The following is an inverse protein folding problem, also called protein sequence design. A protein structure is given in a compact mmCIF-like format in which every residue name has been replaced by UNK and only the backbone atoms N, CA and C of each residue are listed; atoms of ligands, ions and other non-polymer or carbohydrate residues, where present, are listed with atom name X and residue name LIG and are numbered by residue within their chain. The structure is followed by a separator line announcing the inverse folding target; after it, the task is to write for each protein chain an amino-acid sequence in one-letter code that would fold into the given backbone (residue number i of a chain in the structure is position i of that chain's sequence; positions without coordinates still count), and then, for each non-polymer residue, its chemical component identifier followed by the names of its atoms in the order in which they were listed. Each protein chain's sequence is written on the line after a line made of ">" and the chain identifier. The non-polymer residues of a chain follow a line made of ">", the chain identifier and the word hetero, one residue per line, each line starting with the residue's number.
data_IF_471676514835
#
_entry.id   IF_471676514835
#
_cell.length_a   1.000
_cell.length_b   1.000
_cell.length_c   1.000
_cell.angle_alpha   90.00
_cell.angle_beta   90.00
_cell.angle_gamma   90.00
#
_symmetry.space_group_name_H-M   'P 1'
#
loop_
_entity.id
_entity.type
_entity.pdbx_description
1 polymer ?
#
# COMPACT_ATOMS: atom_id res chain seq x y z
N UNK A 1 -11.17 -15.53 18.87
CA UNK A 1 -12.54 -15.89 18.80
C UNK A 1 -13.19 -16.59 17.55
N UNK A 2 -12.95 -15.99 16.48
CA UNK A 2 -13.59 -15.57 15.44
C UNK A 2 -12.97 -16.59 14.04
N UNK A 3 -11.72 -16.54 14.29
CA UNK A 3 -10.90 -17.65 13.40
C UNK A 3 -11.19 -19.33 13.47
N UNK A 4 -11.34 -19.67 14.90
CA UNK A 4 -11.99 -21.12 14.97
C UNK A 4 -13.28 -21.25 14.71
N UNK A 5 -14.05 -20.33 14.83
CA UNK A 5 -15.40 -20.79 14.46
C UNK A 5 -15.41 -21.14 12.47
N UNK A 6 -14.67 -20.08 11.83
CA UNK A 6 -14.57 -19.55 10.21
C UNK A 6 -14.05 -21.64 9.78
N UNK A 7 -12.37 -21.66 10.22
CA UNK A 7 -12.01 -22.93 10.46
C UNK A 7 -13.05 -24.41 10.54
N UNK A 8 -13.68 -24.10 11.62
CA UNK A 8 -14.92 -25.06 12.03
C UNK A 8 -16.14 -25.13 11.11
N UNK A 9 -16.68 -24.10 10.00
CA UNK A 9 -17.58 -24.22 8.76
C UNK A 9 -17.29 -24.25 7.47
N UNK A 10 -15.64 -24.78 7.73
CA UNK A 10 -15.62 -25.33 6.21
C UNK A 10 -15.10 -24.38 5.30
N UNK A 11 -14.76 -23.25 5.31
CA UNK A 11 -14.83 -22.54 4.40
C UNK A 11 -12.90 -22.40 4.02
N UNK A 12 -12.79 -22.58 2.87
CA UNK A 12 -10.96 -23.05 2.32
C UNK A 12 -10.88 -21.70 2.29
N UNK A 13 -9.43 -21.97 2.90
CA UNK A 13 -8.42 -20.89 3.37
C UNK A 13 -8.07 -19.83 1.95
N UNK A 14 -8.56 -18.75 1.42
CA UNK A 14 -7.88 -18.11 0.18
C UNK A 14 -6.03 -17.61 0.25
N UNK A 15 -5.81 -17.57 -0.51
CA UNK A 15 -4.51 -17.74 -0.73
C UNK A 15 -4.19 -16.37 -1.41
N UNK A 16 -3.54 -15.66 -0.62
CA UNK A 16 -2.51 -14.45 -0.65
C UNK A 16 -1.14 -14.77 -1.33
N UNK A 17 -0.94 -14.38 -2.28
CA UNK A 17 0.45 -14.67 -3.12
C UNK A 17 1.55 -13.28 -3.20
N UNK A 18 2.44 -13.13 -2.88
CA UNK A 18 3.28 -12.50 -3.12
C UNK A 18 4.44 -12.90 -3.91
N UNK A 19 4.73 -11.84 -5.00
CA UNK A 19 5.59 -11.98 -5.76
C UNK A 19 7.20 -11.88 -5.56
N UNK A 20 8.01 -13.08 -5.98
CA UNK A 20 9.33 -12.91 -6.11
C UNK A 20 10.20 -13.21 -7.14
N UNK A 21 11.03 -12.57 -7.27
CA UNK A 21 12.19 -13.17 -8.52
C UNK A 21 12.80 -11.43 -9.24
N UNK A 22 11.84 -10.19 -8.87
CA UNK A 22 12.43 -9.23 -9.39
C UNK A 22 13.10 -7.79 -7.99
N UNK A 23 13.46 -8.46 -7.31
CA UNK A 23 13.94 -7.73 -5.79
C UNK A 23 12.44 -7.32 -4.96
N UNK A 24 11.80 -8.24 -4.89
CA UNK A 24 10.40 -7.53 -4.52
C UNK A 24 10.78 -7.64 -2.95
N UNK A 25 10.06 -7.10 -1.82
CA UNK A 25 10.13 -6.83 -0.51
C UNK A 25 9.45 -9.12 -0.26
N UNK A 26 10.20 -9.48 1.04
CA UNK A 26 9.62 -10.63 1.20
C UNK A 26 9.09 -10.58 2.59
N UNK A 27 8.32 -11.57 2.88
CA UNK A 27 7.31 -11.91 3.71
C UNK A 27 7.77 -12.41 4.88
N UNK A 28 8.80 -12.95 4.56
CA UNK A 28 9.67 -13.55 5.10
C UNK A 28 10.78 -13.36 6.12
N UNK A 29 10.97 -12.02 6.12
CA UNK A 29 12.41 -11.14 6.13
C UNK A 29 11.52 -10.18 7.54
N UNK A 30 12.49 -10.69 8.49
CA UNK A 30 12.05 -9.53 10.02
C UNK A 30 13.05 -8.86 10.22
N UNK A 31 13.81 -7.83 8.77
CA UNK A 31 14.50 -6.65 8.91
C UNK A 31 13.45 -5.62 8.84
N UNK A 32 13.78 -4.08 8.72
CA UNK A 32 12.94 -2.81 8.69
C UNK A 32 11.57 -2.95 7.46
N UNK A 33 12.70 -3.27 6.27
CA UNK A 33 11.63 -2.92 4.68
C UNK A 33 11.37 -4.29 4.97
N UNK A 34 11.19 -5.72 5.78
CA UNK A 34 10.60 -6.94 5.51
C UNK A 34 9.21 -6.74 5.57
N UNK A 35 8.49 -7.67 5.21
CA UNK A 35 7.14 -8.17 5.35
C UNK A 35 6.09 -9.21 6.58
N UNK A 36 6.64 -9.36 7.40
CA UNK A 36 6.80 -10.45 8.43
C UNK A 36 5.76 -10.14 9.50
N UNK A 37 5.39 -8.48 9.17
CA UNK A 37 4.16 -8.31 10.41
C UNK A 37 2.69 -8.14 9.92
N UNK A 38 3.22 -7.49 8.39
CA UNK A 38 2.09 -7.62 7.59
C UNK A 38 1.57 -8.81 6.78
N UNK A 39 2.71 -10.15 6.63
CA UNK A 39 2.26 -11.49 6.41
C UNK A 39 1.02 -12.13 7.85
N UNK A 40 1.28 -12.04 8.93
CA UNK A 40 0.77 -11.52 10.15
C UNK A 40 -0.16 -11.52 10.14
N UNK A 41 -0.69 -9.87 9.65
CA UNK A 41 -1.65 -9.57 9.71
C UNK A 41 -2.66 -10.02 8.69
N UNK A 42 -2.52 -10.82 7.59
CA UNK A 42 -3.04 -11.23 6.71
C UNK A 42 -3.64 -12.61 7.10
N UNK A 43 -2.99 -13.61 7.46
CA UNK A 43 -2.82 -14.77 8.30
C UNK A 43 -3.76 -14.45 9.82
N UNK A 44 -4.31 -13.66 10.26
CA UNK A 44 -5.09 -13.14 11.21
C UNK A 44 -6.25 -13.01 10.35
N UNK A 45 -6.26 -12.10 9.40
CA UNK A 45 -7.98 -12.13 9.03
C UNK A 45 -7.86 -13.52 8.13
N UNK A 46 -7.40 -14.57 8.28
CA UNK A 46 -8.09 -15.78 7.89
C UNK A 46 -7.51 -16.36 6.40
N UNK A 47 -6.29 -15.47 5.76
CA UNK A 47 -5.61 -15.97 4.83
C UNK A 47 -4.58 -17.21 4.27
N UNK A 48 -4.37 -17.17 3.94
CA UNK A 48 -2.88 -18.03 3.32
C UNK A 48 -2.28 -17.33 2.77
N UNK A 49 -0.71 -17.30 3.40
CA UNK A 49 0.02 -16.15 2.52
C UNK A 49 1.32 -16.96 1.82
N UNK A 50 1.67 -16.70 0.49
CA UNK A 50 2.39 -17.49 -0.19
C UNK A 50 3.29 -16.81 -0.80
N UNK A 51 4.67 -17.26 -1.41
CA UNK A 51 5.72 -16.99 -2.41
C UNK A 51 4.95 -17.40 -3.57
N UNK A 52 4.76 -16.45 -4.68
CA UNK A 52 5.08 -16.91 -5.85
C UNK A 52 6.86 -16.70 -6.73
N UNK A 53 7.63 -17.37 -6.86
CA UNK A 53 8.82 -17.20 -7.31
C UNK A 53 8.76 -17.03 -8.94
N UNK A 54 9.14 -16.33 -9.27
CA UNK A 54 9.44 -16.44 -11.05
C UNK A 54 10.88 -15.77 -11.04
N UNK A 55 11.86 -16.53 -11.44
CA UNK A 55 13.57 -16.33 -11.44
C UNK A 55 13.46 -15.36 -12.54
N UNK A 56 14.03 -14.44 -13.19
CA UNK A 56 14.03 -13.40 -14.12
C UNK A 56 14.40 -14.07 -15.63
N UNK A 57 15.14 -15.33 -15.82
CA UNK A 57 15.74 -16.12 -16.63
C UNK A 57 14.27 -17.33 -17.18
N UNK A 58 13.09 -17.02 -15.91
CA UNK A 58 11.94 -17.39 -16.51
C UNK A 58 11.17 -17.61 -17.98
N UNK A 59 10.92 -17.88 -19.04
CA UNK A 59 10.35 -17.90 -20.23
C UNK A 59 8.76 -18.19 -20.52
N UNK A 60 8.68 -19.22 -19.36
CA UNK A 60 7.31 -19.80 -19.07
C UNK A 60 7.29 -19.58 -17.60
N UNK A 61 5.74 -18.48 -17.11
CA UNK A 61 5.50 -18.22 -15.74
C UNK A 61 3.95 -17.97 -15.81
N UNK A 62 3.48 -18.70 -14.79
CA UNK A 62 1.53 -17.92 -14.44
C UNK A 62 1.18 -18.07 -13.36
N UNK A 63 0.40 -17.45 -13.05
CA UNK A 63 -0.34 -17.06 -11.67
C UNK A 63 -0.91 -18.03 -11.61
N UNK A 64 -0.96 -18.91 -10.17
CA UNK A 64 -1.60 -20.10 -10.33
C UNK A 64 -3.28 -19.77 -9.72
N UNK A 65 -3.90 -20.60 -10.23
CA UNK A 65 -5.24 -20.72 -10.89
C UNK A 65 -6.43 -21.98 -9.89
N UNK A 66 -5.59 -22.96 -9.19
CA UNK A 66 -5.99 -23.97 -8.83
C UNK A 66 -6.32 -24.88 -9.60
N UNK A 67 -5.99 -25.01 -10.81
CA UNK A 67 -6.26 -25.89 -11.85
C UNK A 67 -4.78 -26.66 -12.65
N UNK A 68 -3.97 -25.71 -12.52
CA UNK A 68 -2.29 -26.33 -13.11
C UNK A 68 -1.45 -26.24 -12.17
N UNK A 69 -0.38 -26.78 -11.54
CA UNK A 69 0.62 -26.81 -11.20
C UNK A 69 1.51 -25.89 -11.35
N UNK A 70 2.75 -25.34 -10.35
CA UNK A 70 3.95 -24.54 -10.70
C UNK A 70 4.42 -24.44 -12.23
N UNK A 71 4.55 -25.24 -12.89
CA UNK A 71 5.28 -25.74 -14.08
C UNK A 71 3.93 -25.43 -15.16
N UNK A 72 2.89 -25.47 -14.75
CA UNK A 72 1.77 -25.29 -15.76
C UNK A 72 1.02 -26.26 -16.65
N UNK A 73 1.73 -27.73 -15.84
CA UNK A 73 0.63 -28.80 -15.98
C UNK A 73 -0.50 -28.86 -15.37
N UNK A 74 -1.75 -29.94 -16.25
CA UNK A 74 -3.27 -29.96 -15.58
C UNK A 74 -2.93 -30.63 -14.45
N UNK A 75 -3.60 -30.35 -13.25
CA UNK A 75 -2.97 -30.83 -11.83
C UNK A 75 -4.07 -31.93 -11.78
N UNK A 76 -3.43 -33.24 -11.68
CA UNK A 76 -4.29 -35.03 -11.56
C UNK A 76 -4.79 -35.20 -10.28
N UNK A 77 -4.51 -34.29 -9.60
CA UNK A 77 -4.86 -34.59 -8.06
C UNK A 77 -4.75 -33.29 -6.88
N UNK A 78 -5.49 -33.40 -5.83
CA UNK A 78 -5.79 -31.88 -5.06
C UNK A 78 -4.24 -31.49 -4.27
N UNK A 79 -3.53 -32.74 -4.10
CA UNK A 79 -2.11 -32.14 -3.65
C UNK A 79 -1.12 -32.29 -4.45
N UNK A 80 -1.19 -31.86 -5.64
CA UNK A 80 -0.54 -31.51 -6.29
C UNK A 80 -0.61 -30.05 -7.07
N UNK A 81 -1.46 -29.35 -6.53
CA UNK A 81 -2.41 -28.69 -7.10
C UNK A 81 -2.45 -27.08 -6.10
N UNK A 82 -1.50 -26.14 -6.59
CA UNK A 82 -1.45 -24.45 -5.88
C UNK A 82 -2.62 -24.30 -5.57
N UNK A 83 -3.21 -23.71 -3.94
CA UNK A 83 -4.03 -22.92 -4.12
C UNK A 83 -4.76 -21.59 -5.34
N UNK A 84 -5.47 -21.37 -5.90
CA UNK A 84 -5.84 -20.80 -6.73
C UNK A 84 -5.59 -19.78 -5.75
N UNK A 85 -5.06 -18.51 -6.62
CA UNK A 85 -4.72 -17.26 -6.51
C UNK A 85 -5.38 -16.19 -6.26
N UNK A 86 -6.04 -15.73 -5.03
CA UNK A 86 -7.31 -14.79 -4.58
C UNK A 86 -6.58 -13.78 -4.40
N UNK A 87 -5.15 -13.35 -4.37
CA UNK A 87 -5.32 -11.53 -4.36
C UNK A 87 -3.55 -12.13 -4.75
N UNK A 88 -2.70 -11.05 -5.67
CA UNK A 88 -1.09 -10.74 -6.07
C UNK A 88 -1.37 -9.61 -5.18
N UNK A 89 0.13 -9.96 -4.37
CA UNK A 89 0.65 -8.80 -4.22
C UNK A 89 2.53 -8.43 -4.82
N UNK A 90 2.46 -7.53 -5.75
CA UNK A 90 3.84 -7.22 -6.00
C UNK A 90 4.15 -6.43 -5.15
N UNK A 91 5.13 -6.40 -4.73
CA UNK A 91 6.10 -5.19 -3.69
C UNK A 91 7.40 -4.60 -3.73
N UNK A 92 7.50 -3.55 -4.37
CA UNK A 92 8.33 -2.82 -4.62
C UNK A 92 10.05 -3.86 -5.45
N UNK A 93 9.12 -3.68 -6.65
CA UNK A 93 9.88 -4.68 -7.43
C UNK A 93 11.06 -3.65 -8.36
N UNK A 94 12.32 -4.35 -7.81
CA UNK A 94 13.63 -3.76 -7.88
C UNK A 94 14.41 -3.39 -9.45
N UNK A 95 13.75 -5.14 -10.22
CA UNK A 95 14.14 -5.31 -11.26
C UNK A 95 13.35 -5.33 -12.82
N UNK A 96 13.95 -6.00 -13.83
CA UNK A 96 13.16 -5.28 -15.21
C UNK A 96 11.98 -6.62 -14.81
N UNK A 97 10.93 -6.30 -15.56
CA UNK A 97 9.56 -6.95 -15.93
C UNK A 97 10.07 -7.65 -17.24
N UNK A 98 10.57 -8.95 -17.74
CA UNK A 98 10.55 -9.66 -18.65
C UNK A 98 9.07 -9.99 -19.93
N UNK A 99 9.34 -10.12 -20.55
CA UNK A 99 7.54 -10.07 -21.51
C UNK A 99 6.98 -11.51 -21.11
N UNK A 100 7.45 -11.94 -21.24
CA UNK A 100 6.86 -13.58 -20.39
C UNK A 100 6.16 -13.42 -19.05
N UNK A 101 6.43 -12.39 -18.13
CA UNK A 101 5.97 -12.39 -16.97
C UNK A 101 5.21 -11.65 -17.45
N UNK A 102 5.31 -9.98 -17.47
CA UNK A 102 4.48 -9.38 -18.51
C UNK A 102 2.86 -9.71 -19.05
N UNK A 103 2.93 -10.73 -19.79
CA UNK A 103 2.09 -11.63 -20.45
C UNK A 103 1.09 -12.64 -19.43
N UNK A 104 2.20 -12.89 -18.84
CA UNK A 104 1.21 -13.62 -17.07
C UNK A 104 0.85 -12.87 -16.30
N UNK A 105 1.28 -11.95 -15.93
CA UNK A 105 0.39 -10.44 -15.06
C UNK A 105 -0.69 -9.90 -16.13
N UNK A 106 -1.02 -10.44 -17.37
CA UNK A 106 -1.68 -9.65 -18.45
C UNK A 106 -2.68 -10.46 -18.43
N UNK A 107 -2.66 -12.16 -18.71
CA UNK A 107 -3.37 -13.09 -18.56
C UNK A 107 -4.23 -12.90 -17.71
N UNK A 108 -3.43 -13.20 -15.89
CA UNK A 108 -4.08 -13.05 -15.04
C UNK A 108 -5.20 -12.08 -14.29
N UNK A 109 -4.92 -10.37 -14.68
CA UNK A 109 -5.59 -9.31 -14.88
C UNK A 109 -6.67 -9.76 -15.82
N UNK A 110 -6.27 -9.86 -16.78
CA UNK A 110 -7.69 -10.20 -18.21
C UNK A 110 -8.94 -10.98 -17.56
N UNK A 111 -9.05 -11.59 -16.34
CA UNK A 111 -9.63 -12.93 -16.25
C UNK A 111 -9.56 -14.38 -17.16
N UNK A 112 -8.15 -14.67 -17.35
CA UNK A 112 -8.20 -15.42 -18.65
C UNK A 112 -7.40 -16.53 -18.02
N UNK A 113 -7.50 -17.85 -17.51
CA UNK A 113 -6.48 -18.81 -17.41
C UNK A 113 -5.70 -19.11 -18.31
N UNK A 114 -4.36 -20.00 -17.86
CA UNK A 114 -3.43 -20.52 -19.05
C UNK A 114 -4.12 -20.98 -20.32
N UNK A 115 -5.10 -21.98 -19.49
CA UNK A 115 -5.66 -22.74 -20.96
C UNK A 115 -6.62 -22.15 -21.99
N UNK A 116 -6.63 -20.64 -21.62
CA UNK A 116 -7.58 -19.69 -22.50
C UNK A 116 -9.37 -19.60 -21.93
N UNK A 117 -9.34 -20.15 -20.95
CA UNK A 117 -11.04 -20.16 -20.48
C UNK A 117 -10.98 -18.69 -18.97
N UNK A 118 -12.28 -18.92 -19.33
CA UNK A 118 -12.51 -17.47 -18.29
C UNK A 118 -12.22 -17.97 -16.80
N UNK A 119 -11.71 -17.63 -15.84
CA UNK A 119 -11.70 -17.73 -14.64
C UNK A 119 -12.79 -17.25 -13.36
N UNK A 120 -12.73 -18.43 -12.59
CA UNK A 120 -14.18 -18.14 -11.38
C UNK A 120 -14.15 -16.70 -10.80
N UNK A 121 -13.39 -16.51 -10.44
CA UNK A 121 -13.73 -14.80 -10.03
C UNK A 121 -12.41 -13.96 -10.74
N UNK A 122 -12.83 -12.56 -10.66
CA UNK A 122 -11.87 -11.40 -11.22
C UNK A 122 -10.43 -11.56 -10.38
N UNK A 123 -9.78 -11.00 -11.65
CA UNK A 123 -8.16 -10.84 -10.57
C UNK A 123 -8.13 -9.57 -9.70
N UNK A 124 -7.22 -10.09 -8.82
CA UNK A 124 -6.74 -9.17 -7.22
C UNK A 124 -5.48 -8.79 -7.76
N UNK A 125 -5.33 -7.73 -7.42
CA UNK A 125 -4.31 -7.04 -7.51
C UNK A 125 -3.82 -6.03 -6.28
N UNK A 126 -2.16 -5.87 -5.38
CA UNK A 126 -1.70 -4.89 -4.97
C UNK A 126 -0.74 -4.54 -5.24
N UNK A 127 -0.42 -3.42 -6.14
CA UNK A 127 1.18 -3.40 -6.13
C UNK A 127 1.71 -2.19 -5.42
N UNK A 128 2.80 -2.69 -4.69
CA UNK A 128 3.58 -1.18 -3.86
C UNK A 128 4.62 -1.21 -5.17
N UNK A 129 4.10 0.26 -5.70
CA UNK A 129 5.20 1.26 -6.36
C UNK A 129 6.24 1.87 -5.54
N UNK A 130 7.48 2.44 -6.39
CA UNK A 130 8.44 3.57 -5.38
C UNK A 130 8.92 4.37 -6.13
N UNK A 131 9.51 5.23 -6.71
CA UNK A 131 9.41 6.63 -7.62
C UNK A 131 10.75 6.07 -8.31
N UNK A 132 11.79 4.90 -8.07
CA UNK A 132 12.85 4.53 -9.06
C UNK A 132 12.26 3.03 -9.69
N UNK A 133 11.05 2.56 -9.63
CA UNK A 133 10.35 1.58 -10.07
C UNK A 133 11.28 1.44 -11.88
N UNK A 134 11.31 0.37 -11.75
CA UNK A 134 12.10 0.25 -13.72
C UNK A 134 10.86 0.68 -14.65
N UNK A 135 10.93 0.60 -15.47
CA UNK A 135 10.57 1.25 -16.68
C UNK A 135 9.45 0.07 -17.00
N UNK A 136 9.76 -0.98 -17.11
CA UNK A 136 9.26 -2.27 -17.78
C UNK A 136 7.98 -2.58 -16.88
N UNK A 137 7.71 -2.07 -15.86
CA UNK A 137 6.71 -2.60 -14.38
C UNK A 137 6.10 -1.00 -14.97
N UNK A 138 6.79 0.33 -14.84
CA UNK A 138 6.33 1.54 -15.51
C UNK A 138 4.88 1.72 -16.59
N UNK A 139 5.59 0.97 -17.57
CA UNK A 139 4.96 0.59 -18.76
C UNK A 139 3.84 -0.28 -18.74
N UNK A 140 3.90 -1.44 -17.41
CA UNK A 140 2.79 -2.73 -17.80
C UNK A 140 1.67 -1.96 -16.71
N UNK A 141 2.00 -1.12 -15.84
CA UNK A 141 0.61 0.09 -15.37
C UNK A 141 -0.05 0.90 -16.00
N UNK A 142 0.86 1.33 -17.10
CA UNK A 142 0.59 2.25 -17.57
C UNK A 142 -0.66 1.96 -18.75
N UNK A 143 -0.18 0.37 -19.55
CA UNK A 143 -0.49 -0.15 -20.00
C UNK A 143 -2.16 -0.65 -19.70
N UNK A 144 -2.21 -0.87 -18.42
CA UNK A 144 -3.93 -0.99 -17.37
C UNK A 144 -4.54 0.34 -16.78
N UNK A 145 -3.64 1.30 -17.46
CA UNK A 145 -4.52 2.90 -17.05
C UNK A 145 -3.53 3.85 -16.61
N UNK A 146 -2.39 3.07 -15.42
CA UNK A 146 -2.14 4.25 -14.66
C UNK A 146 -0.60 4.59 -14.79
N UNK A 147 -0.41 5.67 -15.11
CA UNK A 147 1.25 5.82 -14.79
C UNK A 147 1.83 6.33 -13.26
N UNK A 148 2.76 5.44 -13.09
CA UNK A 148 3.68 5.81 -11.83
C UNK A 148 4.72 7.07 -12.33
N UNK A 149 4.73 7.96 -11.54
CA UNK A 149 5.39 9.38 -12.27
C UNK A 149 6.71 8.70 -11.65
N UNK A 150 7.65 9.77 -12.04
CA UNK A 150 9.26 9.75 -11.42
C UNK A 150 9.05 10.86 -10.42
N UNK A 151 10.38 10.64 -9.32
CA UNK A 151 10.54 11.58 -8.82
C UNK A 151 9.72 11.31 -7.34
N UNK A 152 9.97 11.77 -5.91
CA UNK A 152 8.98 11.73 -4.94
C UNK A 152 8.52 13.27 -4.42
N UNK A 153 7.00 12.48 -3.78
CA UNK A 153 5.89 13.68 -3.36
C UNK A 153 6.87 14.34 -2.40
N UNK A 154 6.49 15.68 -2.12
CA UNK A 154 6.59 16.50 -1.46
C UNK A 154 5.60 17.15 -0.98
N UNK A 155 5.11 17.09 0.40
CA UNK A 155 4.10 17.43 1.14
C UNK A 155 4.63 18.91 1.68
N UNK A 156 4.22 20.15 1.72
CA UNK A 156 4.63 20.93 3.00
C UNK A 156 3.70 21.72 3.89
N UNK A 157 2.49 21.04 3.53
CA UNK A 157 1.29 20.85 4.38
C UNK A 157 0.93 20.06 5.08
N UNK A 158 0.92 18.78 4.10
CA UNK A 158 0.84 16.97 4.97
C UNK A 158 1.47 16.27 5.04
N UNK A 159 2.76 16.44 6.07
CA UNK A 159 3.85 15.77 5.79
C UNK A 159 4.35 15.67 7.51
N UNK A 160 5.35 14.91 7.62
CA UNK A 160 5.94 14.70 8.94
C UNK A 160 6.85 15.77 9.07
N UNK A 161 6.60 16.84 10.45
CA UNK A 161 7.21 17.70 10.48
C UNK A 161 9.01 17.91 10.58
N UNK A 162 9.17 18.86 9.69
CA UNK A 162 10.80 18.23 9.49
C UNK A 162 11.14 17.54 8.25
N UNK A 163 10.31 16.49 7.70
CA UNK A 163 10.37 15.79 6.90
C UNK A 163 9.57 15.56 5.77
N UNK A 164 9.25 16.63 4.81
CA UNK A 164 8.05 16.65 4.07
C UNK A 164 7.81 15.43 3.31
N UNK A 165 9.34 14.65 2.91
CA UNK A 165 8.96 13.61 2.55
C UNK A 165 8.01 12.20 3.10
N UNK A 166 7.96 12.75 4.02
CA UNK A 166 7.06 11.60 4.79
C UNK A 166 5.65 12.05 4.81
N UNK A 167 4.96 11.89 4.21
CA UNK A 167 3.55 12.12 3.95
C UNK A 167 2.89 11.36 4.94
N UNK A 168 1.29 12.29 5.74
CA UNK A 168 0.56 12.16 7.04
C UNK A 168 -0.42 11.72 5.72
N UNK A 169 -0.99 10.72 5.31
CA UNK A 169 -2.33 10.46 4.70
C UNK A 169 -2.86 10.35 5.83
N UNK A 170 -3.68 11.66 5.47
CA UNK A 170 -5.33 11.38 6.47
C UNK A 170 -6.75 11.99 5.70
N UNK A 171 -6.08 12.63 4.44
CA UNK A 171 -7.35 12.96 4.20
C UNK A 171 -7.32 11.92 2.69
N UNK A 172 -8.49 11.16 2.83
CA UNK A 172 -9.17 10.07 2.25
C UNK A 172 -10.31 10.52 1.27
N UNK A 173 -10.26 10.12 0.31
CA UNK A 173 -11.56 10.63 -0.96
C UNK A 173 -12.49 9.90 -0.11
N UNK A 174 -13.61 10.56 -0.13
CA UNK A 174 -15.09 10.39 0.58
C UNK A 174 -15.76 9.30 -0.59
N UNK A 175 -15.68 9.27 -1.77
CA UNK A 175 -16.14 8.60 -2.83
C UNK A 175 -15.18 7.07 -3.10
N UNK A 176 -14.17 7.14 -2.67
CA UNK A 176 -13.17 5.55 -2.09
C UNK A 176 -14.25 5.02 -1.35
N UNK A 177 -13.75 3.61 -1.57
CA UNK A 177 -15.08 2.44 -0.94
C UNK A 177 -14.67 2.58 0.38
N UNK A 178 -15.80 2.88 1.60
CA UNK A 178 -15.57 3.15 2.90
C UNK A 178 -14.95 1.93 3.70
N UNK A 179 -14.84 0.86 3.18
CA UNK A 179 -14.31 -0.32 3.85
C UNK A 179 -12.91 -0.10 3.88
N UNK A 180 -12.28 0.48 2.77
CA UNK A 180 -10.91 0.83 2.61
C UNK A 180 -10.76 1.55 3.74
N UNK A 181 -11.09 3.19 3.57
CA UNK A 181 -10.55 4.09 4.38
C UNK A 181 -11.43 4.11 5.16
N UNK A 182 -12.64 3.83 5.93
CA UNK A 182 -13.29 4.36 6.72
C UNK A 182 -14.34 2.83 7.21
N UNK A 183 -13.18 1.82 7.68
CA UNK A 183 -13.90 0.72 8.41
C UNK A 183 -14.21 1.16 9.38
N UNK A 184 -16.07 0.10 9.35
CA UNK A 184 -17.05 -0.20 10.32
C UNK A 184 -17.58 1.38 10.93
N UNK A 185 -17.07 2.13 9.95
CA UNK A 185 -17.95 4.26 10.08
C UNK A 185 -16.76 4.56 10.82
N UNK A 186 -15.34 4.17 10.84
CA UNK A 186 -14.75 4.96 11.59
C UNK A 186 -13.47 5.14 10.33
N UNK A 187 -13.07 6.37 10.46
CA UNK A 187 -11.92 7.25 9.37
C UNK A 187 -10.77 6.53 9.64
N UNK A 188 -9.78 5.52 9.15
CA UNK A 188 -8.18 5.72 9.03
C UNK A 188 -7.88 7.01 9.69
N UNK A 189 -6.98 7.06 10.59
CA UNK A 189 -6.31 7.91 11.15
C UNK A 189 -5.11 8.39 10.43
N UNK A 190 -3.68 8.81 10.20
CA UNK A 190 -2.66 9.05 10.27
C UNK A 190 -1.94 7.71 9.27
N UNK A 191 -1.85 7.37 8.00
CA UNK A 191 -1.03 6.44 7.19
C UNK A 191 0.29 7.59 7.09
N UNK A 192 1.58 7.06 7.46
CA UNK A 192 2.78 7.65 6.98
C UNK A 192 2.86 6.53 5.74
N UNK A 193 3.71 7.25 5.04
CA UNK A 193 4.12 6.85 3.41
C UNK A 193 5.26 8.00 3.26
N UNK A 194 6.39 7.32 3.39
CA UNK A 194 7.99 8.02 3.16
C UNK A 194 8.76 7.74 1.74
N UNK A 195 9.03 8.88 1.25
CA UNK A 195 9.45 8.84 -0.02
C UNK A 195 8.51 8.65 -1.80
N UNK A 196 7.07 8.41 -1.23
CA UNK A 196 6.25 8.07 -2.11
C UNK A 196 6.51 8.83 -3.61
N UNK A 197 6.27 7.91 -4.45
CA UNK A 197 5.81 8.32 -6.13
C UNK A 197 4.51 8.72 -5.72
N UNK A 198 4.24 9.22 -7.01
CA UNK A 198 2.87 10.19 -7.11
C UNK A 198 2.30 9.05 -8.09
N UNK A 199 0.30 8.70 -8.35
CA UNK A 199 0.20 8.02 -9.42
C UNK A 199 -0.40 9.08 -9.76
N UNK A 200 -0.90 8.67 -11.49
CA UNK A 200 -1.87 9.51 -12.47
C UNK A 200 -2.75 8.52 -13.17
N UNK A 201 -3.72 8.15 -13.37
CA UNK A 201 -4.95 7.74 -14.02
C UNK A 201 -4.55 8.67 -15.11
N UNK A 202 -4.60 7.57 -16.65
CA UNK A 202 -4.42 8.05 -17.98
C UNK A 202 -5.88 8.53 -17.88
N UNK A 203 -6.24 9.91 -18.68
CA UNK A 203 -7.49 9.94 -19.01
C UNK A 203 -7.93 9.54 -20.27
N UNK A 204 -8.15 8.74 -20.00
CA UNK A 204 -9.19 7.76 -21.19
C UNK A 204 -10.26 7.71 -21.02
N UNK A 205 -11.34 8.43 -21.74
CA UNK A 205 -12.85 8.13 -21.32
C UNK A 205 -13.56 6.83 -21.81
N UNK A 206 -13.23 5.88 -20.94
CA UNK A 206 -13.81 4.64 -21.09
C UNK A 206 -14.25 4.11 -19.86
N UNK A 207 -15.79 3.42 -20.19
CA UNK A 207 -16.52 2.83 -19.10
C UNK A 207 -15.93 1.42 -18.52
N UNK A 208 -14.57 0.84 -19.08
CA UNK A 208 -13.59 -0.30 -18.48
C UNK A 208 -12.80 -0.31 -17.27
N UNK A 209 -12.07 1.57 -17.18
CA UNK A 209 -11.56 1.67 -16.39
C UNK A 209 -11.77 2.37 -15.47
N UNK A 210 -11.63 2.55 -14.11
CA UNK A 210 -12.40 3.21 -13.25
C UNK A 210 -11.70 3.17 -12.37
N UNK A 211 -10.64 4.86 -12.35
CA UNK A 211 -9.59 4.59 -11.38
C UNK A 211 -10.37 5.81 -10.57
N UNK A 212 -9.77 5.59 -9.32
CA UNK A 212 -10.72 5.93 -7.97
C UNK A 212 -9.22 6.27 -6.72
N UNK A 213 -8.75 7.35 -6.79
CA UNK A 213 -7.64 7.97 -5.44
C UNK A 213 -8.28 7.31 -4.68
N UNK A 214 -7.57 6.85 -3.85
CA UNK A 214 -8.44 6.79 -2.31
C UNK A 214 -7.10 7.99 -1.64
N UNK A 215 -6.14 8.40 -1.17
CA UNK A 215 -5.84 9.14 -0.83
C UNK A 215 -5.64 10.58 -1.66
N UNK A 216 -5.12 11.80 -1.41
CA UNK A 216 -4.15 12.58 -1.92
C UNK A 216 -3.40 13.83 -0.94
N UNK A 217 -2.56 14.40 -1.88
CA UNK A 217 -1.52 15.43 -1.03
C UNK A 217 -2.37 16.73 -1.31
N UNK A 218 -2.19 17.60 -0.11
CA UNK A 218 -2.01 19.11 0.04
C UNK A 218 -2.08 20.07 -1.86
N UNK A 219 -2.68 20.48 -1.42
CA UNK A 219 -2.27 21.67 -2.74
C UNK A 219 -1.01 22.63 -2.71
N UNK A 220 -0.14 22.41 -1.70
CA UNK A 220 1.31 22.88 -1.26
C UNK A 220 2.16 21.89 -1.25
N UNK A 221 1.74 20.95 -2.45
CA UNK A 221 2.93 19.96 -2.67
C UNK A 221 4.06 19.87 -4.21
N UNK A 222 4.11 19.46 -4.43
CA UNK A 222 5.45 18.78 -5.23
C UNK A 222 6.30 17.86 -5.83
N UNK A 223 6.14 17.48 -6.81
CA UNK A 223 6.73 16.37 -7.09
C UNK A 223 8.89 16.78 -7.37
N UNK A 224 9.46 16.24 -6.80
CA UNK A 224 10.93 16.58 -6.47
C UNK A 224 11.31 15.29 -7.16
N UNK A 225 13.03 15.33 -8.14
CA UNK A 225 13.67 14.76 -8.58
C UNK A 225 15.00 13.63 -7.07
N UNK A 226 14.93 14.80 -6.21
CA UNK A 226 15.48 13.99 -5.22
C UNK A 226 15.13 13.80 -3.87
N UNK A 227 15.14 13.02 -3.32
CA UNK A 227 14.68 12.73 -2.09
C UNK A 227 15.50 13.49 -1.02
N UNK A 228 16.64 13.73 -0.80
CA UNK A 228 17.10 14.27 0.41
C UNK A 228 17.22 16.26 0.00
N UNK A 229 15.93 16.42 -0.99
CA UNK A 229 15.93 18.05 -0.90
C UNK A 229 14.25 18.20 -0.57
N UNK A 230 14.32 18.85 0.51
CA UNK A 230 13.46 19.51 1.30
C UNK A 230 12.88 20.86 1.12
N UNK A 231 13.00 21.32 -0.34
CA UNK A 231 12.36 22.58 -0.49
C UNK A 231 11.75 22.52 -2.17
N UNK A 232 11.34 22.88 -2.38
CA UNK A 232 10.24 22.58 -3.79
C UNK A 232 11.26 23.65 -4.94
N UNK A 233 11.67 23.93 -6.02
CA UNK A 233 12.09 25.04 -6.78
C UNK A 233 10.87 25.58 -7.81
N UNK A 234 10.56 26.68 -7.24
CA UNK A 234 9.46 27.13 -7.85
C UNK A 234 10.03 28.81 -9.03
N UNK A 235 11.01 29.40 -8.46
CA UNK A 235 11.50 30.21 -9.40
C UNK A 235 13.08 30.07 -10.18
N UNK A 236 12.79 28.78 -10.81
CA UNK A 236 13.97 28.20 -11.60
C UNK A 236 13.46 28.28 -13.30
N UNK A 237 12.17 28.48 -13.60
CA UNK A 237 11.81 28.72 -14.59
C UNK A 237 11.19 27.42 -15.18
N UNK A 238 11.91 26.85 -16.30
CA UNK A 238 11.94 25.44 -16.75
C UNK A 238 12.22 24.36 -15.92
N UNK A 239 12.88 25.12 -14.63
CA UNK A 239 12.93 23.67 -13.92
C UNK A 239 12.34 23.73 -12.70
N UNK A 240 11.57 24.46 -12.42
CA UNK A 240 10.46 24.30 -11.96
C UNK A 240 9.66 22.79 -11.28
N UNK A 241 9.47 23.08 -10.34
CA UNK A 241 8.62 21.53 -9.79
C UNK A 241 7.99 21.21 -10.56
N UNK A 242 7.27 20.21 -10.56
CA UNK A 242 5.88 20.19 -10.59
C UNK A 242 5.15 20.58 -9.64
N UNK A 243 3.98 21.44 -9.64
CA UNK A 243 3.13 21.53 -8.20
C UNK A 243 2.13 20.55 -8.37
N UNK A 244 1.42 20.24 -7.51
CA UNK A 244 0.64 19.05 -7.05
C UNK A 244 -0.97 19.64 -7.26
N UNK A 245 -1.49 19.26 -6.17
CA UNK A 245 -2.36 18.07 -5.57
C UNK A 245 -1.41 16.72 -6.83
N UNK A 246 -1.37 15.69 -5.72
CA UNK A 246 -0.51 14.27 -6.43
C UNK A 246 -1.26 13.17 -5.84
N UNK A 247 -1.57 12.09 -6.15
CA UNK A 247 -2.30 10.74 -6.00
C UNK A 247 -1.11 9.84 -5.30
N UNK A 248 -1.04 9.62 -3.90
CA UNK A 248 0.15 8.33 -3.44
C UNK A 248 -1.06 7.20 -3.15
N UNK A 249 -2.50 7.01 -3.49
CA UNK A 249 -3.15 5.86 -3.28
C UNK A 249 -4.16 5.66 -4.25
N UNK A 250 -4.21 4.96 -5.22
CA UNK A 250 -5.21 4.49 -6.35
C UNK A 250 -5.74 3.30 -5.97
N UNK A 251 -6.99 2.95 -6.00
CA UNK A 251 -7.97 1.92 -6.42
C UNK A 251 -8.42 1.94 -7.75
N UNK A 252 -8.03 0.89 -8.88
CA UNK A 252 -8.57 0.66 -10.00
C UNK A 252 -9.15 -0.35 -10.24
N UNK A 253 -10.51 -0.15 -10.71
CA UNK A 253 -11.23 -1.46 -11.41
C UNK A 253 -10.92 -1.39 -13.19
N UNK A 254 -10.44 -2.57 -13.21
CA UNK A 254 -10.53 -2.15 -14.89
C UNK A 254 -10.50 -4.20 -15.44
N UNK A 255 -11.38 -4.23 -16.79
CA UNK A 255 -11.85 -5.14 -17.75
C UNK A 255 -10.75 -5.67 -18.61
N UNK A 256 -9.48 -4.51 -18.92
CA UNK A 256 -8.41 -4.66 -19.32
C UNK A 256 -7.59 -3.82 -20.17
N UNK A 257 -6.44 -3.68 -20.71
CA UNK A 257 -5.40 -2.81 -21.00
C UNK A 257 -6.35 -1.64 -22.07
N UNK A 258 -4.91 -0.84 -21.95
CA UNK A 258 -5.06 0.60 -22.76
C UNK A 258 -5.83 -0.07 -24.35
N UNK A 259 -7.00 -0.25 -24.58
CA UNK A 259 -6.47 -0.30 -26.15
C UNK A 259 -7.95 -1.57 -26.24
N UNK A 260 -7.73 -2.15 -25.42
CA UNK A 260 -9.43 -2.86 -25.70
C UNK A 260 -11.11 -2.15 -25.55
N UNK A 261 -11.90 -2.99 -26.69
CA UNK A 261 -12.95 -2.30 -27.33
C UNK A 261 -13.89 -2.61 -25.92
N UNK A 262 -14.57 -1.34 -25.68
CA UNK A 262 -15.48 -0.96 -24.61
C UNK A 262 -16.46 -2.40 -25.20
N UNK A 263 -17.20 -2.87 -24.61
CA UNK A 263 -17.93 -4.37 -24.10
C UNK A 263 -19.68 -3.44 -24.40
N UNK A 264 -19.93 -4.79 -25.26
CA UNK A 264 -20.98 -4.60 -26.07
C UNK A 264 -22.24 -4.57 -25.00
N UNK A 265 -21.99 -5.42 -23.75
CA UNK A 265 -22.72 -5.43 -22.70
C UNK A 265 -21.86 -5.46 -21.43
N UNK A 266 -22.52 -5.54 -20.17
CA UNK A 266 -21.80 -5.58 -19.08
C UNK A 266 -21.13 -6.51 -18.87
N UNK A 267 -19.48 -6.65 -18.57
CA UNK A 267 -18.56 -7.92 -18.31
C UNK A 267 -18.80 -8.56 -17.21
N UNK A 268 -18.96 -9.43 -17.22
CA UNK A 268 -18.77 -10.36 -16.31
C UNK A 268 -18.12 -10.50 -14.84
N UNK A 269 -18.26 -10.62 -13.81
CA UNK A 269 -17.28 -10.25 -12.66
C UNK A 269 -16.53 -10.78 -12.55
N UNK A 270 -16.16 -11.70 -13.40
CA UNK A 270 -14.94 -12.86 -13.51
C UNK A 270 -13.80 -11.98 -14.33
N UNK A 271 -14.11 -11.27 -15.26
CA UNK A 271 -13.14 -10.53 -16.12
C UNK A 271 -13.16 -8.59 -15.16
N UNK A 272 -13.79 -8.25 -14.37
CA UNK A 272 -13.41 -7.45 -13.89
C UNK A 272 -12.43 -7.63 -12.60
N UNK A 273 -11.11 -7.21 -13.11
CA UNK A 273 -10.13 -6.90 -12.50
C UNK A 273 -9.84 -5.84 -11.19
N UNK A 274 -9.30 -5.95 -9.94
CA UNK A 274 -9.83 -4.61 -8.52
C UNK A 274 -8.09 -4.93 -8.64
N UNK A 275 -7.71 -3.87 -8.84
CA UNK A 275 -6.04 -3.16 -8.51
C UNK A 275 -6.00 -1.91 -7.83
N UNK A 276 -5.24 -2.24 -6.27
CA UNK A 276 -4.88 -1.03 -5.97
C UNK A 276 -3.39 -1.25 -5.77
N UNK A 277 -3.33 0.38 -5.91
CA UNK A 277 -1.60 0.99 -6.36
C UNK A 277 -1.18 1.72 -5.25
N UNK A 278 -0.46 1.42 -4.36
CA UNK A 278 0.38 2.32 -3.60
C UNK A 278 1.74 3.06 -4.33
N UNK A 279 1.53 4.42 -3.75
CA UNK A 279 3.00 5.10 -3.80
C UNK A 279 4.14 4.49 -3.70
N UNK A 280 4.31 4.03 -2.36
CA UNK A 280 4.53 3.77 -1.18
C UNK A 280 4.95 2.13 -0.84
N UNK A 281 5.82 1.71 -0.47
CA UNK A 281 6.19 0.23 0.04
C UNK A 281 6.31 0.11 1.22
N UNK A 282 6.59 1.40 1.62
CA UNK A 282 7.65 1.39 3.46
C UNK A 282 6.26 1.39 4.24
N UNK A 283 5.61 2.15 3.85
CA UNK A 283 4.30 2.28 4.85
C UNK A 283 3.36 1.10 5.64
N UNK A 284 3.86 -0.39 4.73
CA UNK A 284 3.50 -1.60 5.27
C UNK A 284 4.61 -2.41 5.50
N UNK A 285 5.62 -1.87 5.03
CA UNK A 285 6.82 -2.48 6.22
C UNK A 285 6.76 -2.41 7.53
N UNK A 286 7.70 -3.59 8.11
CA UNK A 286 7.63 -4.23 9.61
C UNK A 286 8.48 -2.81 10.40
N UNK A 287 8.93 -1.77 9.99
CA UNK A 287 9.42 -0.06 10.55
C UNK A 287 8.24 0.37 10.71
N UNK A 288 7.25 0.37 9.47
CA UNK A 288 5.92 0.87 9.75
C UNK A 288 4.95 0.18 10.31
N UNK A 289 4.62 -0.64 10.34
CA UNK A 289 3.45 -2.13 10.69
C UNK A 289 2.69 -0.69 11.58
N UNK A 290 3.44 -0.37 12.84
CA UNK A 290 2.85 -0.01 14.08
C UNK A 290 3.02 1.78 14.46
N UNK A 291 3.38 2.24 13.47
CA UNK A 291 3.44 3.84 13.00
C UNK A 291 2.33 4.55 12.77
N UNK A 292 1.80 4.14 12.20
CA UNK A 292 0.04 4.89 12.34
C UNK A 292 -1.33 3.66 11.46
N UNK A 293 -1.73 3.95 10.77
CA UNK A 293 -2.78 3.13 9.90
C UNK A 293 -2.73 2.77 9.00
N UNK A 294 -1.00 2.77 8.08
CA UNK A 294 -0.58 2.07 7.19
C UNK A 294 -0.80 0.54 6.72
N UNK A 295 -0.82 -0.47 7.57
CA UNK A 295 -0.56 -1.35 7.63
C UNK A 295 -2.18 -1.90 7.65
N UNK A 296 -3.22 -1.26 8.43
CA UNK A 296 -4.84 -1.26 8.22
C UNK A 296 -5.05 -0.83 6.96
N UNK A 297 -4.65 0.39 6.22
CA UNK A 297 -4.95 0.43 4.96
C UNK A 297 -4.46 -0.24 3.62
N UNK A 298 -3.72 -1.10 4.16
CA UNK A 298 -3.42 -2.20 3.22
C UNK A 298 -3.96 -3.74 3.50
N UNK A 299 -4.51 -3.74 4.54
CA UNK A 299 -5.61 -4.92 5.46
C UNK A 299 -6.80 -4.78 4.65
N UNK A 300 -6.98 -3.39 4.85
CA UNK A 300 -8.34 -2.93 4.38
C UNK A 300 -8.56 -3.07 3.39
N UNK A 301 -7.51 -2.21 2.37
CA UNK A 301 -7.70 -2.66 0.56
C UNK A 301 -7.73 -4.65 -0.08
N UNK A 302 -6.58 -4.96 0.65
CA UNK A 302 -7.04 -6.40 0.69
C UNK A 302 -8.40 -7.66 0.99
N UNK A 303 -8.38 -6.81 2.14
CA UNK A 303 -10.07 -7.70 2.52
C UNK A 303 -11.02 -7.05 1.13
N UNK A 304 -11.06 -5.95 1.30
CA UNK A 304 -12.25 -5.05 -0.02
C UNK A 304 -12.08 -6.09 -1.07
N UNK A 305 -10.53 -5.93 -1.62
CA UNK A 305 -10.42 -6.83 -2.45
C UNK A 305 -11.30 -7.91 -2.78
N UNK A 306 -10.72 -8.66 -2.18
CA UNK A 306 -11.10 -10.56 -1.43
C UNK A 306 -12.87 -10.18 -1.59
N UNK A 307 -13.49 -9.11 -1.32
CA UNK A 307 -14.77 -9.35 -0.85
C UNK A 307 -15.33 -10.03 0.48
N UNK A 308 -14.53 -10.20 1.62
CA UNK A 308 -14.17 -10.38 3.05
C UNK A 308 -14.47 -9.35 3.82
N UNK A 309 -15.71 -8.62 3.44
CA UNK A 309 -16.14 -7.68 4.00
C UNK A 309 -16.69 -8.05 5.73
N UNK A 310 -16.37 -9.29 6.21
CA UNK A 310 -16.74 -9.58 7.77
C UNK A 310 -15.58 -9.59 8.50
N UNK A 311 -14.21 -9.63 7.70
CA UNK A 311 -13.03 -9.75 8.27
C UNK A 311 -11.97 -8.59 8.68
N UNK A 312 -12.99 -7.53 8.02
CA UNK A 312 -12.68 -5.94 8.37
C UNK A 312 -12.57 -5.74 9.65
N UNK A 313 -11.34 -6.05 10.37
CA UNK A 313 -11.45 -5.74 12.34
C UNK A 313 -10.98 -4.71 12.53
N UNK A 314 -11.33 -4.25 13.99
CA UNK A 314 -10.42 -3.12 14.50
C UNK A 314 -9.32 -3.89 15.32
N UNK A 315 -8.14 -3.78 14.64
CA UNK A 315 -7.28 -4.38 15.08
C UNK A 315 -6.94 -3.53 16.57
N UNK A 316 -6.51 -4.59 17.35
CA UNK A 316 -6.02 -4.19 18.97
C UNK A 316 -4.85 -3.49 18.20
N UNK A 317 -4.45 -2.20 18.92
CA UNK A 317 -3.00 -1.95 18.40
C UNK A 317 -2.65 -2.14 19.96
N UNK A 318 -1.43 -3.02 19.64
CA UNK A 318 -0.61 -3.27 20.78
C UNK A 318 0.65 -1.84 21.48
N UNK A 319 0.06 -1.62 22.38
CA UNK A 319 0.90 -0.41 22.96
C UNK A 319 1.89 -0.51 23.07
N UNK A 320 2.52 0.01 21.85
CA UNK A 320 4.01 0.09 21.47
C UNK A 320 4.66 1.03 22.73
N UNK A 321 5.41 1.38 23.50
CA UNK A 321 5.78 2.79 23.99
C UNK A 321 6.51 3.61 22.83
N UNK A 322 5.58 4.73 22.33
CA UNK A 322 6.22 5.59 21.62
C UNK A 322 7.25 6.33 22.20
N UNK A 323 8.37 6.01 22.30
CA UNK A 323 9.73 7.11 22.43
C UNK A 323 9.27 8.42 21.73
N UNK A 324 9.32 9.51 22.89
CA UNK A 324 8.85 10.82 22.64
C UNK A 324 10.29 11.01 21.86
N UNK A 325 10.02 11.50 20.59
CA UNK A 325 11.04 12.28 19.64
C UNK A 325 10.75 13.99 19.61
N UNK A 326 10.81 14.01 20.29
CA UNK A 326 10.76 15.77 20.89
C UNK A 326 11.72 16.46 19.96
N UNK A 327 11.57 17.63 19.07
CA UNK A 327 12.17 18.62 18.81
C UNK A 327 13.23 19.23 19.48
N UNK A 328 14.29 19.42 18.77
CA UNK A 328 15.11 19.80 19.50
C UNK A 328 14.78 21.33 20.52
N UNK A 329 13.76 21.95 20.06
CA UNK A 329 13.56 23.17 21.09
C UNK A 329 12.01 22.72 21.86
N UNK A 330 11.60 21.48 21.67
CA UNK A 330 11.06 20.92 22.38
C UNK A 330 11.85 20.37 23.67
N UNK A 331 12.74 19.88 23.79
CA UNK A 331 13.69 19.10 24.33
C UNK A 331 14.63 19.86 25.55
N UNK A 332 14.82 21.64 24.57
CA UNK A 332 15.41 22.83 25.19
C UNK A 332 14.36 23.32 26.50
N UNK A 333 13.17 23.38 26.04
CA UNK A 333 11.76 23.65 26.74
C UNK A 333 11.61 23.09 28.05
N UNK A 334 11.87 21.42 27.87
CA UNK A 334 11.27 20.54 29.01
C UNK A 334 12.89 20.09 29.72
N UNK A 335 14.31 20.86 28.88
CA UNK A 335 15.38 20.31 30.23
C UNK A 335 15.28 21.87 30.63
N UNK A 336 15.21 23.11 30.64
CA UNK A 336 15.36 24.49 31.06
C UNK A 336 14.02 24.26 32.11
N UNK A 337 12.92 24.21 31.77
CA UNK A 337 11.39 24.36 32.43
C UNK A 337 11.55 22.93 33.44
N UNK A 338 12.61 21.80 33.47
CA UNK A 338 12.86 21.08 34.54
C UNK A 338 14.21 21.42 35.87
N UNK A 339 14.96 22.13 35.26
CA UNK A 339 16.08 22.66 36.11
C UNK A 339 15.49 24.09 36.87
N UNK A 340 14.73 24.93 36.19
CA UNK A 340 14.65 25.82 36.83
C UNK A 340 13.03 26.28 37.56
N UNK A 341 12.02 25.79 36.79
CA UNK A 341 10.60 25.43 37.43
C UNK A 341 10.73 24.70 39.06
N UNK A 342 11.12 23.89 39.41
CA UNK A 342 11.14 23.14 40.24
C UNK A 342 12.14 23.79 41.47
N UNK A 343 13.00 24.41 41.73
CA UNK A 343 13.69 25.36 42.72
C UNK A 343 13.28 26.51 42.38
N UNK A 344 12.43 27.55 41.27
CA UNK A 344 11.94 28.28 41.30
C UNK A 344 10.53 28.37 41.80
N UNK A 345 9.86 27.54 42.18
CA UNK A 345 8.71 26.99 42.98
C UNK A 345 9.08 27.26 44.07
N UNK A 346 10.09 26.56 45.01
CA UNK A 346 10.57 26.24 46.11
C UNK A 346 11.07 27.75 46.93
N UNK A 347 11.71 28.32 45.87
CA UNK A 347 11.93 29.88 46.48
C UNK A 347 10.85 30.55 46.57
N UNK A 348 10.13 30.88 45.60
CA UNK A 348 8.82 31.20 45.73
C UNK A 348 8.03 31.02 46.65
N UNK A 349 7.69 29.76 47.13
CA UNK A 349 7.40 29.45 48.87
C UNK A 349 7.83 29.63 49.42
N UNK A 350 9.38 29.79 49.76
CA UNK A 350 9.96 30.61 50.97
C UNK A 350 10.09 31.61 50.87
N UNK A 351 9.68 32.38 49.93
CA UNK A 351 9.58 33.86 49.31
C UNK A 351 7.91 34.20 50.63
N UNK A 352 6.88 33.36 50.02
CA UNK A 352 6.08 33.51 50.55
C UNK A 352 5.67 33.29 52.38
N UNK A 353 6.36 31.97 52.37
CA UNK A 353 6.27 31.61 53.72
C UNK A 353 6.98 32.53 54.99
N UNK A 354 7.93 33.54 54.11
CA UNK A 354 8.62 34.36 54.85
C UNK A 354 7.74 35.69 54.81
N UNK A 355 7.32 36.33 53.85
CA UNK A 355 6.31 37.46 53.66
C UNK A 355 4.89 37.26 54.73
N UNK A 356 4.26 36.08 54.86
CA UNK A 356 3.42 35.77 55.78
C UNK A 356 3.98 35.31 57.49
N UNK A 357 5.23 35.53 57.80
CA UNK A 357 5.64 35.33 58.93
C UNK A 357 6.10 36.43 59.57
N UNK A 358 6.22 37.48 58.88
CA UNK A 358 6.37 39.04 59.03
C UNK A 358 5.37 39.66 58.92
#
# INVERSE_FOLDING_TARGET
>A
MYTAILVATGQEQRTVYFLSGHGERSTNSTVGEGYTSLKAGLERDNYKVETLRWAASDESVTVPDGTTDLDGMPCNTSESCPSGTALLVIANPEGELPEAHAKALHEYLSGIKPDGTARREGARMIFLAEPDLSESFRVFLANWGVVVNKGYILDLDSSLPGSPHTLRINRYNPSAPPEIVIPRGKPLDVSFMAGAASLSPLPIPDEIRLPLPLAGTSQNSFLVDNIERTTPIQDGGNKDDIKGPFIPALYLQAVGPVGTPAPKSAPPDSQISGIVIFGDADFASNSFFNKGNGADLFLNSANYLLGDYSLVSIRDRKIVFREWNLDQNELEFVRFSSWFFLPGLMALLAALVWWFRR
#
